data_IF_591246609115
#
_entry.id   IF_591246609115
#
_cell.length_a   1.000
_cell.length_b   1.000
_cell.length_c   1.000
_cell.angle_alpha   90.00
_cell.angle_beta   90.00
_cell.angle_gamma   90.00
#
_symmetry.space_group_name_H-M   'P 1'
#
loop_
_entity.id
_entity.type
_entity.pdbx_description
1 polymer ?
#
# COMPACT_ATOMS: atom_id res chain seq x y z
N UNK A 1 10.66 -36.25 -39.18
CA UNK A 1 11.10 -37.24 -38.02
C UNK A 1 11.67 -36.28 -36.93
N UNK A 2 11.02 -36.20 -36.07
CA UNK A 2 11.42 -35.31 -34.84
C UNK A 2 12.43 -35.05 -34.13
N UNK A 3 13.64 -34.43 -33.93
CA UNK A 3 14.44 -34.83 -33.65
C UNK A 3 14.75 -33.99 -32.13
N UNK A 4 14.27 -35.29 -30.88
CA UNK A 4 14.47 -34.70 -29.48
C UNK A 4 15.74 -33.91 -29.22
N UNK A 5 16.70 -33.88 -29.78
CA UNK A 5 17.75 -32.97 -29.23
C UNK A 5 17.79 -31.49 -29.70
N UNK A 6 16.87 -31.36 -30.84
CA UNK A 6 16.57 -29.80 -31.21
C UNK A 6 15.70 -29.31 -30.59
N UNK A 7 14.98 -30.06 -30.05
CA UNK A 7 14.06 -29.49 -28.77
C UNK A 7 14.45 -29.52 -27.71
N UNK A 8 15.34 -30.02 -27.52
CA UNK A 8 15.97 -30.31 -25.72
C UNK A 8 17.00 -28.75 -25.82
N UNK A 9 17.73 -28.75 -26.94
CA UNK A 9 18.52 -27.50 -27.21
C UNK A 9 18.12 -26.39 -27.26
N UNK A 10 17.11 -26.16 -27.96
CA UNK A 10 15.90 -25.16 -28.37
C UNK A 10 15.76 -24.46 -26.63
N UNK A 11 15.13 -25.82 -25.64
CA UNK A 11 14.75 -25.33 -24.73
C UNK A 11 15.48 -24.54 -23.77
N UNK A 12 17.16 -25.31 -23.92
CA UNK A 12 18.20 -24.28 -23.19
C UNK A 12 18.49 -23.51 -23.47
N UNK A 13 18.23 -22.94 -24.66
CA UNK A 13 18.68 -21.80 -25.18
C UNK A 13 18.19 -20.68 -24.79
N UNK A 14 16.77 -21.17 -24.68
CA UNK A 14 15.64 -20.18 -24.30
C UNK A 14 15.64 -19.70 -22.73
N UNK A 15 15.87 -21.13 -22.00
CA UNK A 15 16.17 -21.10 -20.64
C UNK A 15 17.56 -20.11 -20.23
N UNK A 16 18.86 -20.18 -20.93
CA UNK A 16 19.69 -19.81 -20.83
C UNK A 16 19.43 -17.86 -21.47
N UNK A 17 18.99 -17.71 -22.33
CA UNK A 17 18.39 -16.75 -22.42
C UNK A 17 17.22 -15.52 -21.41
N UNK A 18 16.45 -16.74 -21.37
CA UNK A 18 15.71 -16.18 -19.72
C UNK A 18 16.47 -16.02 -18.88
N UNK A 19 17.78 -16.53 -18.47
CA UNK A 19 18.19 -16.04 -17.05
C UNK A 19 19.57 -15.57 -17.40
N UNK A 20 19.83 -14.89 -18.43
CA UNK A 20 20.18 -13.47 -19.21
C UNK A 20 19.67 -12.34 -18.84
N UNK A 21 18.28 -12.46 -19.34
CA UNK A 21 17.40 -11.38 -18.88
C UNK A 21 17.11 -11.54 -17.72
N UNK A 22 17.43 -11.65 -16.43
CA UNK A 22 17.17 -12.35 -15.27
C UNK A 22 18.30 -11.60 -14.72
N UNK A 23 19.77 -11.65 -15.11
CA UNK A 23 20.49 -11.04 -14.81
C UNK A 23 20.21 -9.40 -14.98
N UNK A 24 19.37 -8.90 -14.77
CA UNK A 24 19.46 -7.58 -13.93
C UNK A 24 20.57 -7.55 -12.97
N UNK A 25 21.79 -6.34 -14.14
CA UNK A 25 22.81 -6.04 -12.61
C UNK A 25 21.96 -5.34 -11.34
N UNK A 26 21.82 -5.74 -10.94
CA UNK A 26 20.97 -5.55 -9.29
C UNK A 26 22.10 -4.79 -8.78
N UNK A 27 22.97 -3.40 -8.92
CA UNK A 27 23.93 -2.84 -8.57
C UNK A 27 24.40 -3.31 -6.82
N UNK A 28 25.32 -3.38 -6.55
CA UNK A 28 25.76 -4.17 -5.27
C UNK A 28 25.23 -2.82 -4.13
N UNK A 29 25.29 -1.97 -4.28
CA UNK A 29 24.55 -0.93 -3.65
C UNK A 29 22.74 -1.27 -3.71
N UNK A 30 22.21 -2.30 -4.81
CA UNK A 30 20.44 -2.88 -4.16
C UNK A 30 20.68 -3.90 -3.44
N UNK A 31 21.47 -4.83 -3.42
CA UNK A 31 21.87 -5.76 -2.60
C UNK A 31 22.00 -5.32 -1.60
N UNK A 32 22.60 -4.70 -0.95
CA UNK A 32 23.25 -4.14 0.50
C UNK A 32 22.06 -3.57 0.96
N UNK A 33 20.98 -2.86 0.21
CA UNK A 33 19.79 -2.15 0.29
C UNK A 33 18.83 -3.86 0.67
N UNK A 34 18.55 -3.67 -0.07
CA UNK A 34 17.52 -5.04 0.24
C UNK A 34 18.49 -6.13 0.85
N UNK A 35 19.15 -6.53 1.27
CA UNK A 35 20.07 -7.23 2.36
C UNK A 35 19.78 -6.49 4.15
N UNK A 36 19.71 -4.85 3.40
CA UNK A 36 19.26 -3.86 5.04
C UNK A 36 17.81 -3.79 5.29
N UNK A 37 17.19 -4.52 4.51
CA UNK A 37 15.73 -4.36 4.07
C UNK A 37 15.14 -5.94 4.51
N UNK A 38 15.65 -6.83 4.24
CA UNK A 38 15.59 -8.36 4.75
C UNK A 38 16.17 -8.58 5.99
N UNK A 39 17.48 -7.78 6.87
CA UNK A 39 17.51 -7.85 8.06
C UNK A 39 16.46 -7.00 8.93
N UNK A 40 16.37 -6.10 8.64
CA UNK A 40 15.07 -4.86 9.18
C UNK A 40 14.08 -5.93 9.10
N UNK A 41 13.13 -6.33 8.37
CA UNK A 41 12.37 -7.32 8.57
C UNK A 41 12.12 -8.58 8.97
N UNK A 42 13.38 -8.72 9.61
CA UNK A 42 13.27 -10.15 10.51
C UNK A 42 12.46 -10.02 11.82
N UNK A 43 13.09 -8.67 12.35
CA UNK A 43 11.67 -8.75 13.55
C UNK A 43 10.45 -8.71 12.87
N UNK A 44 9.86 -8.85 11.76
CA UNK A 44 8.34 -8.69 11.72
C UNK A 44 8.62 -10.04 11.50
N UNK A 45 9.10 -11.17 11.18
CA UNK A 45 8.99 -12.80 11.04
C UNK A 45 8.44 -13.21 12.61
N UNK A 46 9.30 -12.98 13.55
CA UNK A 46 9.12 -13.22 14.77
C UNK A 46 7.87 -12.81 15.70
N UNK A 47 7.30 -11.82 15.43
CA UNK A 47 6.04 -10.66 16.03
C UNK A 47 4.68 -10.99 15.00
N UNK A 48 3.72 -11.26 15.00
CA UNK A 48 2.85 -11.49 14.50
C UNK A 48 2.13 -10.16 13.57
N UNK A 49 2.01 -9.35 14.90
CA UNK A 49 1.36 -7.95 14.45
C UNK A 49 2.42 -7.59 14.08
N UNK A 50 3.90 -7.36 13.89
CA UNK A 50 4.73 -6.69 12.73
C UNK A 50 4.64 -7.52 11.31
N UNK A 51 4.58 -8.82 11.27
CA UNK A 51 4.71 -9.63 10.01
C UNK A 51 3.51 -8.95 9.25
N UNK A 52 2.48 -9.10 9.64
CA UNK A 52 1.06 -8.71 9.33
C UNK A 52 1.43 -6.98 8.25
N UNK A 53 1.97 -6.11 9.28
CA UNK A 53 2.27 -5.17 8.90
C UNK A 53 2.99 -4.99 7.87
N UNK A 54 4.62 -5.82 7.56
CA UNK A 54 4.92 -6.24 7.05
C UNK A 54 4.43 -6.62 5.79
N UNK A 55 3.48 -7.74 5.70
CA UNK A 55 2.73 -8.43 4.34
C UNK A 55 1.88 -6.88 3.57
N UNK A 56 0.96 -5.96 4.92
CA UNK A 56 0.21 -5.07 4.28
C UNK A 56 0.88 -3.96 3.47
N UNK A 57 2.53 -3.77 3.76
CA UNK A 57 3.08 -2.67 2.78
C UNK A 57 4.15 -3.41 1.54
N UNK A 58 3.64 -4.59 1.46
CA UNK A 58 4.24 -5.16 0.62
C UNK A 58 3.09 -5.54 -0.39
N UNK A 59 1.34 -5.62 0.11
CA UNK A 59 0.21 -5.87 -0.69
C UNK A 59 0.41 -4.19 -1.21
N UNK A 60 -0.15 -3.58 -0.18
CA UNK A 60 -0.08 -1.51 -0.47
C UNK A 60 1.06 -1.36 -2.00
N UNK A 61 2.15 -1.56 -1.63
CA UNK A 61 3.51 -1.48 -3.02
C UNK A 61 2.65 -1.78 -4.14
N UNK A 62 2.34 -3.44 -3.93
CA UNK A 62 1.64 -4.27 -5.11
C UNK A 62 0.15 -3.61 -6.17
N UNK A 63 -0.14 -3.60 -5.18
CA UNK A 63 -1.61 -2.77 -5.85
C UNK A 63 -1.47 -1.69 -6.53
N UNK A 64 -0.92 -0.75 -5.69
CA UNK A 64 -0.43 0.48 -6.21
C UNK A 64 0.39 0.27 -7.49
N UNK A 65 1.79 -0.70 -7.57
CA UNK A 65 2.11 -0.61 -9.09
C UNK A 65 1.22 -1.44 -10.26
N UNK A 66 -0.07 -2.23 -9.87
CA UNK A 66 -1.12 -2.78 -10.61
C UNK A 66 -1.64 -1.24 -11.27
N UNK A 67 -2.18 -1.14 -9.87
CA UNK A 67 -3.18 0.09 -10.51
C UNK A 67 -2.85 1.29 -11.49
N UNK A 68 -1.26 1.45 -11.38
CA UNK A 68 -0.77 2.43 -11.87
C UNK A 68 -0.19 1.72 -13.52
N UNK A 69 0.23 0.58 -14.06
CA UNK A 69 -0.09 -0.43 -14.93
C UNK A 69 -1.07 -0.68 -15.99
N UNK A 70 -2.38 -0.97 -15.05
CA UNK A 70 -3.55 -1.63 -15.97
C UNK A 70 -4.48 0.21 -15.88
N UNK A 71 -3.97 1.65 -15.53
CA UNK A 71 -5.00 2.30 -15.91
C UNK A 71 -5.64 2.77 -14.09
N UNK A 72 -5.71 1.84 -13.72
CA UNK A 72 -7.37 1.49 -12.87
C UNK A 72 -7.19 2.53 -11.78
N UNK A 73 -6.01 3.82 -11.85
CA UNK A 73 -5.93 4.63 -10.45
C UNK A 73 -7.22 5.49 -10.55
N UNK A 74 -8.20 5.61 -11.55
CA UNK A 74 -9.61 5.96 -11.91
C UNK A 74 -10.26 5.84 -10.72
N UNK A 75 -10.41 4.44 -10.36
CA UNK A 75 -11.02 3.63 -9.56
C UNK A 75 -10.61 3.37 -7.88
N UNK A 76 -9.73 4.20 -7.39
CA UNK A 76 -9.42 4.49 -5.97
C UNK A 76 -8.92 3.02 -4.97
N UNK A 77 -8.40 2.58 -5.99
CA UNK A 77 -8.31 0.95 -5.47
C UNK A 77 -7.11 1.10 -4.69
N UNK A 78 -7.05 1.28 -3.59
CA UNK A 78 -5.57 1.99 -2.59
C UNK A 78 -5.70 1.18 -1.10
N UNK A 79 -4.85 0.57 -1.19
CA UNK A 79 -4.58 -0.47 0.74
C UNK A 79 -3.87 0.87 1.31
N UNK A 80 -3.74 2.01 1.29
CA UNK A 80 -2.99 2.35 2.54
C UNK A 80 -3.87 3.16 3.74
N UNK A 81 -5.35 3.32 3.08
CA UNK A 81 -6.27 4.06 4.59
C UNK A 81 -7.10 2.65 5.05
N UNK A 82 -6.83 1.30 4.51
CA UNK A 82 -7.29 0.27 5.13
C UNK A 82 -6.46 -0.30 5.67
N UNK A 83 -4.64 -0.11 5.53
CA UNK A 83 -3.73 -0.34 5.89
C UNK A 83 -3.25 0.57 7.42
N UNK A 84 -3.25 1.53 7.31
CA UNK A 84 -3.23 2.65 8.33
C UNK A 84 -4.24 2.66 9.39
N UNK A 85 -5.16 2.32 8.95
CA UNK A 85 -6.20 2.72 10.29
C UNK A 85 -6.15 0.88 11.18
N UNK A 86 -6.05 -0.35 10.39
CA UNK A 86 -5.57 -1.36 11.32
C UNK A 86 -4.64 -1.28 11.81
N UNK A 87 -3.07 -0.38 10.84
CA UNK A 87 -2.20 -0.74 12.01
C UNK A 87 -2.44 0.48 13.36
N UNK A 88 -2.81 1.39 13.06
CA UNK A 88 -3.32 2.42 14.59
C UNK A 88 -4.13 1.46 15.25
N UNK A 89 -5.01 0.91 15.17
CA UNK A 89 -5.62 0.26 15.95
C UNK A 89 -4.54 -1.02 17.09
N UNK A 90 -4.10 -1.18 16.71
CA UNK A 90 -2.66 -2.45 17.14
C UNK A 90 -1.83 -1.30 17.73
N UNK A 91 -1.15 -0.55 17.34
CA UNK A 91 -0.08 0.10 17.40
C UNK A 91 -0.05 1.16 18.48
N UNK A 92 0.82 1.43 18.98
CA UNK A 92 1.03 2.69 20.07
C UNK A 92 1.32 4.16 19.12
N UNK A 93 0.55 5.49 19.26
CA UNK A 93 0.48 6.60 18.51
C UNK A 93 1.68 6.79 17.66
N UNK A 94 2.62 6.66 18.31
CA UNK A 94 4.10 7.16 17.60
C UNK A 94 4.15 6.43 16.34
N UNK A 95 3.90 4.51 16.90
CA UNK A 95 4.22 3.94 15.62
C UNK A 95 3.36 3.61 15.09
N UNK A 96 1.98 3.62 14.87
CA UNK A 96 1.19 4.22 14.02
C UNK A 96 1.35 5.29 12.93
N UNK A 97 1.83 6.66 13.51
CA UNK A 97 1.97 7.54 12.39
C UNK A 97 3.05 7.33 11.58
N UNK A 98 4.18 6.69 12.25
CA UNK A 98 5.03 6.69 10.97
C UNK A 98 5.02 5.18 10.54
N UNK A 99 4.24 4.34 10.67
CA UNK A 99 3.14 3.42 9.71
C UNK A 99 2.33 3.77 8.68
N UNK A 100 1.65 4.43 8.88
CA UNK A 100 0.92 5.72 8.11
C UNK A 100 1.66 6.13 7.37
N UNK A 101 2.94 6.95 7.69
CA UNK A 101 3.70 7.77 6.73
C UNK A 101 4.38 6.47 5.62
N UNK A 102 4.64 5.76 6.10
CA UNK A 102 5.50 4.56 5.13
C UNK A 102 4.08 4.19 4.27
N UNK A 103 2.79 3.50 4.95
CA UNK A 103 2.25 3.24 3.50
C UNK A 103 1.65 4.45 2.71
N UNK A 104 1.56 5.31 3.42
CA UNK A 104 1.31 6.62 1.85
C UNK A 104 2.28 6.92 1.06
N UNK A 105 3.44 6.93 1.64
CA UNK A 105 4.79 6.86 0.76
C UNK A 105 4.87 6.07 0.03
N UNK A 106 4.63 4.85 0.39
CA UNK A 106 4.66 3.32 -0.75
C UNK A 106 3.70 3.26 -1.56
N UNK A 107 2.23 3.73 -1.23
CA UNK A 107 1.31 3.58 -2.33
C UNK A 107 1.58 5.02 -3.46
N UNK A 108 2.02 6.44 -2.85
CA UNK A 108 2.24 7.44 -4.01
C UNK A 108 3.56 7.51 -4.66
N UNK A 109 4.33 6.66 -4.24
CA UNK A 109 5.85 6.95 -5.06
C UNK A 109 5.44 5.70 -6.27
N UNK A 110 4.81 4.08 -5.64
CA UNK A 110 4.64 3.17 -6.71
C UNK A 110 3.27 3.60 -7.50
N UNK A 111 2.83 4.13 -7.03
CA UNK A 111 1.18 5.17 -7.76
C UNK A 111 1.72 5.65 -8.86
N UNK A 112 2.77 6.06 -9.08
CA UNK A 112 3.47 7.75 -9.72
C UNK A 112 1.91 8.83 -9.50
N UNK A 113 1.82 8.82 -8.52
CA UNK A 113 1.04 10.40 -8.27
C UNK A 113 1.84 11.27 -6.83
N UNK A 114 3.23 11.35 -6.85
CA UNK A 114 4.15 11.93 -5.95
C UNK A 114 3.98 13.40 -6.11
N UNK A 115 3.01 13.69 -6.50
CA UNK A 115 2.73 15.86 -6.88
C UNK A 115 2.11 16.22 -6.03
N UNK A 116 1.47 17.37 -5.99
CA UNK A 116 1.13 18.04 -5.25
C UNK A 116 0.62 17.49 -4.06
N UNK A 117 -0.43 16.63 -4.10
CA UNK A 117 -1.42 15.92 -2.88
C UNK A 117 -0.04 15.58 -2.01
N UNK A 118 1.58 15.46 -1.88
CA UNK A 118 1.82 14.86 -0.77
C UNK A 118 2.13 16.09 0.20
N UNK A 119 1.88 17.20 -0.14
CA UNK A 119 1.57 18.28 0.88
C UNK A 119 0.69 17.82 1.72
N UNK A 120 -0.69 17.49 1.35
CA UNK A 120 -1.55 17.22 1.96
C UNK A 120 -2.40 15.86 2.59
N UNK A 121 -1.69 15.18 1.82
CA UNK A 121 -2.76 13.82 1.65
C UNK A 121 -1.17 13.12 2.57
N UNK A 122 -0.17 13.23 2.78
CA UNK A 122 0.26 12.27 3.72
C UNK A 122 0.37 12.68 5.14
N UNK A 123 0.36 14.02 5.27
CA UNK A 123 0.16 14.69 6.76
C UNK A 123 -1.33 13.94 7.28
N UNK A 124 -2.30 13.92 6.88
CA UNK A 124 -3.51 13.90 6.82
C UNK A 124 -3.31 12.00 7.44
N UNK A 125 -2.83 11.17 6.85
CA UNK A 125 -2.67 10.01 6.85
C UNK A 125 -1.95 9.39 8.35
N UNK A 126 -0.92 10.95 8.27
CA UNK A 126 -0.48 10.64 9.48
C UNK A 126 -0.87 11.00 11.01
N UNK A 127 -1.65 11.84 11.16
CA UNK A 127 -2.27 12.61 12.34
C UNK A 127 -3.50 11.52 12.45
N UNK A 128 -4.68 11.28 10.80
CA UNK A 128 -5.46 10.04 11.36
C UNK A 128 -4.59 8.64 11.93
N UNK A 129 -3.83 8.12 11.79
CA UNK A 129 -3.49 7.14 12.84
C UNK A 129 -2.90 7.28 14.07
N UNK A 130 -2.55 9.24 14.43
CA UNK A 130 -1.98 9.31 15.52
C UNK A 130 -2.97 9.44 16.60
N UNK A 131 -4.37 9.97 15.82
CA UNK A 131 -5.54 10.30 16.38
C UNK A 131 -5.97 8.90 17.01
N UNK A 132 -6.46 8.14 16.15
CA UNK A 132 -6.91 6.65 16.20
C UNK A 132 -6.17 5.78 17.28
N UNK A 133 -5.52 5.96 17.21
CA UNK A 133 -4.50 5.09 18.16
C UNK A 133 -4.51 5.77 19.73
N UNK A 134 -4.75 7.21 19.40
CA UNK A 134 -4.92 7.91 20.72
C UNK A 134 -5.87 7.47 21.82
N UNK A 135 -7.17 7.19 20.81
CA UNK A 135 -8.49 7.48 20.99
C UNK A 135 -9.30 6.18 21.80
N UNK A 136 -9.86 5.55 22.09
CA UNK A 136 -10.60 4.22 22.10
C UNK A 136 -12.16 4.51 20.83
N UNK A 137 -11.40 3.25 20.40
CA UNK A 137 -12.47 3.78 18.91
C UNK A 137 -13.98 2.41 18.84
N UNK A 138 -14.66 3.02 18.55
CA UNK A 138 -16.26 2.14 18.61
C UNK A 138 -15.54 0.91 17.56
N UNK A 139 -14.91 0.24 16.78
CA UNK A 139 -14.64 -0.95 15.92
C UNK A 139 -14.06 -0.15 14.37
N UNK A 140 -13.31 -1.19 14.11
CA UNK A 140 -12.50 -1.30 12.90
C UNK A 140 -12.92 -0.72 11.48
N UNK A 141 -14.43 -1.26 11.30
CA UNK A 141 -15.61 -0.63 10.34
C UNK A 141 -15.65 0.74 10.31
N UNK A 142 -16.56 0.94 11.39
CA UNK A 142 -16.85 2.90 11.72
C UNK A 142 -15.87 3.35 11.55
N UNK A 143 -14.22 3.03 12.82
CA UNK A 143 -13.65 3.97 12.35
C UNK A 143 -12.67 4.45 11.42
N UNK A 144 -12.83 3.00 9.99
CA UNK A 144 -12.02 2.68 8.77
C UNK A 144 -13.13 3.80 8.20
N UNK A 145 -14.40 4.10 7.82
CA UNK A 145 -15.06 4.56 7.06
C UNK A 145 -15.70 5.67 7.31
N UNK A 146 -15.66 6.37 8.83
CA UNK A 146 -15.26 7.89 9.48
C UNK A 146 -13.55 8.32 8.89
N UNK A 147 -12.59 7.71 8.72
CA UNK A 147 -11.05 7.83 8.60
C UNK A 147 -11.09 8.20 6.97
N UNK A 148 -11.82 7.18 6.22
CA UNK A 148 -11.85 7.25 4.79
C UNK A 148 -12.91 8.25 4.38
N UNK A 149 -13.93 8.36 4.64
CA UNK A 149 -14.93 9.74 4.47
C UNK A 149 -14.19 11.04 4.75
N UNK A 150 -13.87 11.39 6.02
CA UNK A 150 -13.16 12.52 6.48
C UNK A 150 -12.00 12.90 5.70
N UNK A 151 -10.94 11.60 5.19
CA UNK A 151 -9.79 12.16 4.26
C UNK A 151 -10.29 12.34 3.26
N UNK A 152 -11.05 11.82 2.52
CA UNK A 152 -12.28 12.60 0.93
C UNK A 152 -12.56 13.71 0.97
N UNK A 153 -13.21 13.91 2.29
CA UNK A 153 -13.99 15.08 2.45
C UNK A 153 -12.62 15.94 2.25
N UNK A 154 -11.65 15.75 2.84
CA UNK A 154 -10.35 16.93 3.40
C UNK A 154 -10.00 17.08 1.72
N UNK A 155 -9.72 16.03 1.32
CA UNK A 155 -8.90 16.03 -0.21
C UNK A 155 -9.44 16.60 -1.26
N UNK A 156 -10.96 16.67 -0.91
CA UNK A 156 -11.88 17.08 -1.90
C UNK A 156 -12.05 18.52 -1.89
N UNK A 157 -11.69 19.08 -0.72
CA UNK A 157 -11.68 20.36 -0.26
C UNK A 157 -10.22 21.05 -0.59
N UNK A 158 -9.17 20.26 -0.53
CA UNK A 158 -7.56 20.86 -0.73
C UNK A 158 -8.18 20.72 -2.46
N UNK A 159 -8.41 20.10 -2.93
CA UNK A 159 -8.21 19.88 -4.28
C UNK A 159 -9.03 20.81 -5.09
N UNK A 160 -9.95 21.14 -4.32
CA UNK A 160 -10.83 22.30 -5.42
C UNK A 160 -10.29 24.20 -4.86
N UNK A 161 -9.45 23.75 -3.48
CA UNK A 161 -8.57 24.96 -3.49
C UNK A 161 -7.23 25.38 -4.20
N UNK A 162 -6.68 23.90 -4.50
CA UNK A 162 -5.28 23.78 -4.96
C UNK A 162 -5.08 23.47 -6.93
N UNK A 163 -6.24 22.93 -7.02
CA UNK A 163 -6.40 22.32 -8.38
C UNK A 163 -7.81 21.83 -8.76
N UNK A 164 -8.38 23.27 -8.68
CA UNK A 164 -9.91 22.92 -9.65
C UNK A 164 -10.22 22.37 -10.63
N UNK A 165 -9.34 22.48 -11.36
CA UNK A 165 -9.97 21.61 -12.62
C UNK A 165 -9.73 19.70 -12.69
N UNK A 166 -9.30 19.58 -11.77
CA UNK A 166 -8.80 18.04 -11.40
C UNK A 166 -10.28 17.46 -10.23
N UNK A 167 -10.83 18.47 -9.66
CA UNK A 167 -11.74 18.18 -8.68
C UNK A 167 -12.79 16.79 -9.22
N UNK A 168 -13.41 17.35 -10.54
CA UNK A 168 -14.19 16.19 -11.49
C UNK A 168 -13.91 14.81 -11.51
N UNK A 169 -12.57 14.59 -11.58
CA UNK A 169 -11.45 12.91 -11.77
C UNK A 169 -11.51 12.97 -10.01
N UNK A 170 -11.37 13.84 -8.98
CA UNK A 170 -11.05 13.30 -7.98
C UNK A 170 -12.42 12.68 -7.01
N UNK A 171 -13.03 13.41 -7.47
CA UNK A 171 -14.79 12.84 -7.24
C UNK A 171 -14.93 11.76 -7.65
N UNK A 172 -15.03 11.11 -8.57
CA UNK A 172 -15.00 10.01 -9.27
C UNK A 172 -14.13 9.27 -8.42
N UNK A 173 -12.88 9.43 -7.95
CA UNK A 173 -11.96 8.51 -7.34
C UNK A 173 -12.21 8.35 -5.80
N UNK A 174 -13.16 9.29 -5.42
CA UNK A 174 -12.87 9.52 -3.95
C UNK A 174 -14.14 8.14 -3.83
N UNK A 175 -15.19 8.81 -4.70
CA UNK A 175 -16.09 7.92 -4.54
C UNK A 175 -16.08 6.34 -4.34
N UNK A 176 -15.56 5.64 -5.18
CA UNK A 176 -14.63 4.42 -5.72
C UNK A 176 -14.05 4.23 -4.86
N UNK A 177 -13.18 4.93 -4.15
CA UNK A 177 -12.26 4.57 -2.83
C UNK A 177 -13.06 4.51 -1.77
N UNK A 178 -14.11 4.77 -1.44
CA UNK A 178 -14.81 4.97 -0.49
C UNK A 178 -15.55 4.14 -0.20
N UNK A 179 -15.94 3.52 -1.28
CA UNK A 179 -17.33 2.40 -1.45
C UNK A 179 -15.86 0.57 -1.22
N UNK A 180 -14.63 0.81 -1.97
CA UNK A 180 -13.60 0.26 -1.84
C UNK A 180 -12.90 -0.35 -0.60
N UNK A 181 -12.84 0.50 0.23
CA UNK A 181 -12.26 0.96 1.83
C UNK A 181 -13.37 0.26 2.78
N UNK A 182 -14.37 0.61 2.45
CA UNK A 182 -15.99 -0.18 3.17
C UNK A 182 -15.87 -1.20 3.04
N UNK A 183 -15.68 -1.83 1.51
CA UNK A 183 -15.52 -3.47 1.51
C UNK A 183 -14.67 -3.93 2.12
N UNK A 184 -13.50 -3.57 2.01
CA UNK A 184 -12.38 -3.66 2.93
C UNK A 184 -12.23 -3.96 4.15
N UNK A 185 -12.77 -3.12 4.92
CA UNK A 185 -12.88 -3.03 6.15
C UNK A 185 -13.91 -4.20 6.86
N UNK A 186 -15.20 -3.93 6.15
CA UNK A 186 -16.18 -4.90 6.71
C UNK A 186 -15.86 -6.44 6.56
N UNK A 187 -14.92 -6.66 5.32
CA UNK A 187 -14.88 -7.84 4.93
C UNK A 187 -13.56 -8.54 5.49
N UNK A 188 -12.45 -8.03 5.54
CA UNK A 188 -11.16 -8.04 6.05
C UNK A 188 -10.86 -7.54 7.26
N UNK A 189 -11.44 -6.05 7.62
CA UNK A 189 -10.75 -5.78 9.45
C UNK A 189 -10.41 -6.37 10.15
N UNK A 190 -11.48 -7.43 10.66
CA UNK A 190 -11.54 -8.53 12.17
C UNK A 190 -10.67 -9.21 11.72
N UNK A 191 -10.64 -9.94 10.42
CA UNK A 191 -9.98 -10.99 9.94
C UNK A 191 -8.20 -10.38 10.31
N UNK A 192 -7.76 -9.46 9.72
CA UNK A 192 -6.60 -8.50 9.79
C UNK A 192 -6.20 -8.20 11.52
N UNK A 193 -7.24 -7.64 12.04
CA UNK A 193 -7.07 -7.54 13.53
C UNK A 193 -6.40 -8.92 14.12
N UNK A 194 -7.03 -10.13 14.21
CA UNK A 194 -6.95 -11.30 14.73
C UNK A 194 -5.90 -11.70 14.55
N UNK A 195 -5.26 -12.07 13.24
CA UNK A 195 -3.97 -12.46 12.91
C UNK A 195 -2.69 -11.00 13.71
N UNK A 196 -3.05 -10.34 13.93
CA UNK A 196 -2.09 -9.23 14.92
C UNK A 196 -2.54 -9.71 16.18
N UNK A 197 -3.51 -10.45 16.46
CA UNK A 197 -3.76 -10.47 18.33
C UNK A 197 -4.27 -9.36 19.15
N UNK A 198 -5.08 -8.26 18.52
CA UNK A 198 -6.30 -7.57 18.72
C UNK A 198 -7.16 -7.87 18.65
#
# INVERSE_FOLDING_TARGET
MFNLKDVVQGVRDRFDSFQDGINFEVPAVSRLKVFILLILSAPAFFVPRYFVAFVLMVLVGLLSVLTSRFELGRFGLELATFSSVTMAIVFPPRVAAALAFVYITVQMFSGSTPGVYLTWVVPTYVVAAYIISSVNTPGIVLTGLYITAGSQIFFSLMTFVMSRSMLPKYLQYAAFNLIFNFLMFQTFGSLVLSLMGA
#
